data_IF_638786100732
#
_entry.id   IF_638786100732
#
_cell.length_a   1.000
_cell.length_b   1.000
_cell.length_c   1.000
_cell.angle_alpha   90.00
_cell.angle_beta   90.00
_cell.angle_gamma   90.00
#
_symmetry.space_group_name_H-M   'P 1'
#
loop_
_entity.id
_entity.type
_entity.pdbx_description
1 polymer ?
#
# COMPACT_ATOMS: atom_id res chain seq x y z
N UNK A 1 14.81 -13.92 0.71
CA UNK A 1 13.81 -14.49 1.34
C UNK A 1 12.90 -15.52 0.40
N UNK A 2 12.78 -16.53 0.80
CA UNK A 2 12.00 -17.70 0.07
C UNK A 2 10.82 -17.39 -0.97
N UNK A 3 10.53 -18.22 -1.96
CA UNK A 3 9.04 -17.66 -2.60
C UNK A 3 7.83 -17.18 -1.81
N UNK A 4 7.85 -18.38 -1.49
CA UNK A 4 6.56 -18.53 0.07
C UNK A 4 6.46 -17.72 0.66
N UNK A 5 7.80 -16.57 1.04
CA UNK A 5 7.43 -15.81 1.85
C UNK A 5 6.92 -14.52 1.12
N UNK A 6 7.21 -14.52 0.37
CA UNK A 6 7.33 -13.37 -0.71
C UNK A 6 5.39 -13.45 -1.32
N UNK A 7 5.30 -14.37 -1.39
CA UNK A 7 3.80 -14.81 -1.52
C UNK A 7 2.81 -14.70 -0.86
N UNK A 8 3.15 -14.58 0.65
CA UNK A 8 2.25 -14.50 1.83
C UNK A 8 2.38 -12.69 2.33
N UNK A 9 3.90 -11.99 1.75
CA UNK A 9 3.69 -10.44 2.02
C UNK A 9 2.97 -10.26 0.65
N UNK A 10 2.63 -10.61 -0.45
CA UNK A 10 1.78 -10.23 -1.36
C UNK A 10 0.51 -10.00 -1.25
N UNK A 11 -0.44 -11.26 -0.45
CA UNK A 11 -0.88 -11.67 -0.23
C UNK A 11 -2.20 -11.16 0.82
N UNK A 12 -1.02 -10.56 2.15
CA UNK A 12 -1.63 -9.69 3.08
C UNK A 12 -1.79 -7.95 2.31
N UNK A 13 -0.66 -7.36 1.45
CA UNK A 13 -0.44 -6.47 1.04
C UNK A 13 -2.18 -6.25 0.70
N UNK A 14 -2.42 -7.19 -0.64
CA UNK A 14 -3.82 -7.08 -1.62
C UNK A 14 -4.95 -7.45 -0.52
N UNK A 15 -4.96 -8.15 0.35
CA UNK A 15 -6.16 -7.81 1.13
C UNK A 15 -6.16 -6.97 2.25
N UNK A 16 -5.02 -6.27 2.82
CA UNK A 16 -4.72 -5.29 3.37
C UNK A 16 -5.93 -3.69 2.50
N UNK A 17 -5.19 -3.78 1.51
CA UNK A 17 -5.51 -3.15 -0.15
C UNK A 17 -7.15 -2.67 0.23
N UNK A 18 -7.50 -4.29 -0.50
CA UNK A 18 -8.99 -3.93 -0.18
C UNK A 18 -10.01 -3.87 0.79
N UNK A 19 -9.16 -4.17 2.04
CA UNK A 19 -9.65 -3.63 3.29
C UNK A 19 -10.38 -1.98 3.73
N UNK A 20 -8.98 -1.77 3.47
CA UNK A 20 -8.48 -0.45 3.44
C UNK A 20 -9.54 0.38 2.71
N UNK A 21 -9.79 0.29 1.31
CA UNK A 21 -10.66 0.95 0.32
C UNK A 21 -12.30 1.07 0.81
N UNK A 22 -12.42 -0.63 1.45
CA UNK A 22 -13.95 -0.84 1.45
C UNK A 22 -14.27 -0.08 2.97
N UNK A 23 -13.53 0.07 3.91
CA UNK A 23 -13.75 0.87 4.88
C UNK A 23 -13.76 2.45 4.42
N UNK A 24 -13.52 3.15 3.89
CA UNK A 24 -13.62 4.11 2.61
C UNK A 24 -14.60 4.44 1.87
N UNK A 25 -15.77 3.07 1.57
CA UNK A 25 -16.76 3.32 0.74
C UNK A 25 -16.18 2.59 -0.52
N UNK A 26 -14.94 2.11 -1.25
CA UNK A 26 -14.63 2.09 -2.24
C UNK A 26 -14.54 0.34 -2.21
N UNK A 27 -15.59 -0.21 -3.01
CA UNK A 27 -14.95 -1.80 -3.49
C UNK A 27 -14.20 -1.84 -4.55
N UNK A 28 -12.99 -2.62 -3.91
CA UNK A 28 -11.66 -3.13 -5.04
C UNK A 28 -11.96 -4.76 -5.06
N UNK A 29 -11.66 -5.14 -6.60
CA UNK A 29 -10.92 -6.47 -7.07
C UNK A 29 -9.94 -6.36 -7.55
N UNK A 30 -9.17 -7.18 -6.81
CA UNK A 30 -8.09 -7.74 -7.26
C UNK A 30 -8.39 -8.31 -8.90
N UNK A 31 -7.11 -7.81 -9.61
CA UNK A 31 -6.67 -8.60 -11.03
C UNK A 31 -6.08 -9.01 -11.33
N UNK A 32 -6.40 -10.60 -11.17
CA UNK A 32 -4.92 -11.63 -11.52
C UNK A 32 -4.73 -11.27 -13.07
N UNK A 33 -3.47 -11.64 -13.36
CA UNK A 33 -2.65 -11.85 -14.72
C UNK A 33 -3.27 -10.63 -15.85
N UNK A 34 -3.86 -9.21 -15.04
CA UNK A 34 -4.04 -8.62 -15.88
C UNK A 34 -2.90 -7.67 -16.65
N UNK A 35 -2.55 -7.66 -17.78
CA UNK A 35 -1.45 -6.79 -18.17
C UNK A 35 -1.28 -5.18 -17.91
N UNK A 36 -0.19 -4.72 -17.45
CA UNK A 36 -0.69 -3.66 -16.58
C UNK A 36 -0.92 -1.94 -17.73
N UNK A 37 -1.87 -1.39 -17.36
CA UNK A 37 -1.32 -0.10 -18.40
C UNK A 37 -0.23 0.55 -18.06
N UNK A 38 0.28 0.76 -19.34
CA UNK A 38 1.14 1.63 -19.68
C UNK A 38 1.36 2.95 -18.66
N UNK A 39 0.15 4.07 -18.80
CA UNK A 39 0.08 4.87 -18.48
C UNK A 39 -1.41 4.97 -17.61
N UNK A 40 -1.59 5.66 -16.54
CA UNK A 40 -2.57 6.06 -15.96
C UNK A 40 -3.34 6.91 -17.16
N UNK A 41 -4.27 6.49 -17.49
CA UNK A 41 -5.30 7.94 -18.29
C UNK A 41 -5.83 8.99 -17.35
N UNK A 42 -5.24 10.33 -17.73
CA UNK A 42 -5.80 11.58 -17.32
C UNK A 42 -5.11 12.27 -16.28
N UNK A 43 -5.50 12.85 -15.32
CA UNK A 43 -5.18 13.60 -13.81
C UNK A 43 -5.09 12.41 -13.12
N UNK A 44 -4.01 11.78 -12.40
CA UNK A 44 -3.43 10.94 -11.40
C UNK A 44 -2.98 11.36 -10.46
N UNK A 45 -3.20 10.99 -9.21
CA UNK A 45 -1.75 10.71 -7.74
C UNK A 45 -1.21 9.88 -7.76
N UNK A 46 0.16 10.53 -7.53
CA UNK A 46 1.03 9.31 -6.66
C UNK A 46 1.29 9.94 -5.61
N UNK A 47 0.98 8.07 -4.67
CA UNK A 47 1.68 8.28 -3.50
C UNK A 47 2.81 7.70 -3.11
N UNK A 48 3.95 7.77 -2.23
CA UNK A 48 4.95 7.41 -2.12
C UNK A 48 5.27 6.86 -0.61
N UNK A 49 5.62 5.91 -0.05
CA UNK A 49 6.26 5.58 1.54
C UNK A 49 6.98 4.61 1.80
N UNK A 50 8.39 4.81 1.85
CA UNK A 50 9.50 4.21 2.19
C UNK A 50 9.46 3.55 3.78
N UNK A 51 9.66 2.05 3.79
CA UNK A 51 9.93 1.47 5.07
C UNK A 51 11.46 1.05 5.17
N UNK A 52 12.09 0.70 6.42
CA UNK A 52 13.01 -0.25 6.91
C UNK A 52 12.98 -0.92 7.88
N UNK A 53 13.24 -1.99 7.83
CA UNK A 53 13.89 -2.73 8.71
C UNK A 53 15.09 -3.90 8.42
N UNK A 54 15.28 -5.00 9.79
CA UNK A 54 16.97 -5.53 9.57
C UNK A 54 16.97 -6.86 8.78
N UNK A 55 15.59 -6.91 8.44
CA UNK A 55 15.67 -8.02 7.14
C UNK A 55 14.55 -7.55 5.80
N UNK A 56 13.88 -6.33 5.70
CA UNK A 56 13.64 -5.92 4.79
C UNK A 56 13.20 -4.47 4.60
N UNK A 57 13.78 -4.10 3.28
CA UNK A 57 13.82 -2.71 3.12
C UNK A 57 13.13 -2.27 1.70
N UNK A 58 12.40 -1.47 1.66
CA UNK A 58 11.48 -1.05 0.32
C UNK A 58 11.16 0.32 0.12
N UNK A 59 9.95 0.59 -0.77
CA UNK A 59 8.86 0.98 -0.74
C UNK A 59 7.84 0.76 -1.04
N UNK A 60 6.32 1.50 -0.54
CA UNK A 60 4.92 1.17 -1.08
C UNK A 60 4.78 2.37 -2.01
N UNK A 61 4.17 2.41 -2.85
CA UNK A 61 3.54 3.20 -4.04
C UNK A 61 1.83 2.49 -4.43
N UNK A 62 0.97 3.72 -4.53
CA UNK A 62 -0.07 4.00 -4.46
C UNK A 62 -0.40 4.69 -6.23
N UNK A 63 -0.54 4.65 -7.08
CA UNK A 63 -1.15 5.21 -8.16
C UNK A 63 -2.57 5.33 -8.74
N UNK A 64 -3.30 6.15 -8.70
CA UNK A 64 -4.75 5.92 -9.12
C UNK A 64 -5.60 7.39 -9.34
N UNK A 65 -6.37 7.07 -10.40
CA UNK A 65 -7.12 8.49 -10.87
C UNK A 65 -7.64 9.36 -9.61
N UNK A 66 -7.61 10.69 -9.78
CA UNK A 66 -8.20 11.63 -8.56
C UNK A 66 -9.50 11.07 -8.58
N UNK A 67 -10.33 11.02 -9.34
CA UNK A 67 -12.10 10.96 -8.92
C UNK A 67 -12.11 9.49 -7.68
N UNK A 68 -10.97 8.59 -7.84
CA UNK A 68 -10.92 7.32 -7.26
C UNK A 68 -10.84 7.85 -5.81
N UNK A 69 -9.48 8.70 -6.00
CA UNK A 69 -9.01 9.16 -4.13
C UNK A 69 -10.26 9.75 -3.86
N UNK A 70 -10.70 10.78 -5.02
CA UNK A 70 -12.14 11.76 -4.26
C UNK A 70 -13.34 11.35 -3.80
N UNK A 71 -13.35 10.18 -4.65
CA UNK A 71 -14.40 9.20 -3.77
C UNK A 71 -14.19 8.52 -2.80
N UNK A 72 -13.15 7.82 -1.86
CA UNK A 72 -12.33 7.33 -1.05
C UNK A 72 -12.56 8.24 0.14
N UNK A 73 -12.45 9.46 -0.42
CA UNK A 73 -12.22 11.00 0.63
C UNK A 73 -12.98 10.67 2.08
N UNK A 74 -13.36 10.89 3.25
CA UNK A 74 -14.25 10.96 4.23
C UNK A 74 -15.07 11.96 3.68
N UNK A 75 -14.08 12.97 3.79
CA UNK A 75 -14.96 14.48 3.40
C UNK A 75 -16.13 14.65 1.95
N UNK A 76 -16.03 13.92 1.36
CA UNK A 76 -16.17 13.96 -0.39
C UNK A 76 -17.92 14.29 -0.17
N UNK A 77 -18.19 13.56 0.66
CA UNK A 77 -20.19 14.25 0.77
C UNK A 77 -20.24 15.67 1.36
N UNK A 78 -19.40 16.15 2.09
CA UNK A 78 -19.22 17.66 3.26
C UNK A 78 -18.80 18.95 2.30
N UNK A 79 -17.76 18.37 1.40
CA UNK A 79 -17.08 19.74 0.57
C UNK A 79 -16.30 18.93 -0.36
N UNK A 80 -16.44 20.07 -1.47
CA UNK A 80 -15.42 20.10 -2.86
C UNK A 80 -14.22 19.52 -2.42
N UNK A 81 -13.16 18.55 -2.93
CA UNK A 81 -11.87 18.06 -2.32
C UNK A 81 -11.32 18.52 -3.44
N UNK A 82 -10.46 19.46 -3.20
CA UNK A 82 -9.08 19.79 -3.82
C UNK A 82 -8.03 19.25 -4.20
N UNK A 83 -7.15 19.87 -4.67
CA UNK A 83 -5.70 18.84 -5.14
C UNK A 83 -5.14 18.21 -3.63
N UNK A 84 -4.54 19.48 -3.02
CA UNK A 84 -3.80 19.64 -1.72
C UNK A 84 -4.58 18.09 -0.89
N UNK A 85 -5.98 18.59 -0.66
CA UNK A 85 -6.98 17.55 -0.23
C UNK A 85 -6.45 15.99 -0.82
N UNK A 86 -6.21 15.95 -2.00
CA UNK A 86 -6.49 14.72 -2.94
C UNK A 86 -4.77 13.78 -2.47
N UNK A 87 -3.56 15.15 -2.13
CA UNK A 87 -2.51 14.65 -1.92
C UNK A 87 -2.51 14.15 -0.35
N UNK A 88 -2.82 15.13 0.43
CA UNK A 88 -3.16 14.29 1.66
C UNK A 88 -3.70 13.45 1.94
N UNK A 89 -4.77 13.04 1.40
CA UNK A 89 -5.70 12.00 1.38
C UNK A 89 -5.07 10.35 1.06
N UNK A 90 -4.31 11.11 -0.23
CA UNK A 90 -3.34 9.64 -0.85
C UNK A 90 -2.40 9.54 0.47
N UNK A 91 -1.42 10.16 0.22
CA UNK A 91 -0.46 10.26 1.75
C UNK A 91 -0.92 9.00 2.91
N UNK A 92 -2.42 9.66 3.26
CA UNK A 92 -3.16 8.89 4.44
C UNK A 92 -3.14 7.60 4.48
N UNK A 93 -4.03 7.71 2.70
CA UNK A 93 -4.25 5.96 2.09
C UNK A 93 -3.27 4.74 2.18
N UNK A 94 -1.74 5.38 1.63
CA UNK A 94 -0.13 4.64 1.78
C UNK A 94 0.11 4.16 3.09
N UNK A 95 -0.02 5.69 4.20
CA UNK A 95 0.24 5.51 5.51
C UNK A 95 -0.15 4.14 6.32
N UNK A 96 -1.80 4.03 5.90
CA UNK A 96 -2.37 2.82 6.60
C UNK A 96 -2.45 2.16 6.35
N UNK A 97 -2.63 1.82 4.63
CA UNK A 97 -1.87 0.53 3.92
C UNK A 97 -1.02 -0.21 4.38
N UNK A 98 0.23 0.82 4.55
CA UNK A 98 1.84 -0.41 4.92
C UNK A 98 1.34 -0.07 6.52
N UNK A 99 0.96 0.61 7.68
CA UNK A 99 0.55 0.27 8.79
C UNK A 99 -0.58 -0.87 9.15
N UNK A 100 -1.20 -1.43 8.05
CA UNK A 100 -2.07 -2.78 8.17
C UNK A 100 -0.75 -3.63 7.58
N UNK A 101 -0.23 -3.64 6.16
CA UNK A 101 0.72 -4.80 6.51
C UNK A 101 1.90 -4.38 7.58
N UNK A 102 2.49 -3.66 8.15
CA UNK A 102 3.17 -3.55 9.48
C UNK A 102 2.77 -4.60 10.52
N UNK A 103 1.34 -4.49 10.92
CA UNK A 103 0.73 -5.14 11.62
C UNK A 103 0.87 -6.61 11.23
N UNK A 104 0.29 -6.46 9.97
CA UNK A 104 0.55 -8.33 9.48
C UNK A 104 1.91 -8.89 9.97
N UNK A 105 3.17 -8.13 9.34
CA UNK A 105 4.06 -8.33 9.15
C UNK A 105 5.07 -8.98 10.52
N UNK A 106 4.31 -8.20 11.71
CA UNK A 106 4.92 -8.24 12.88
C UNK A 106 5.05 -9.96 13.47
N UNK A 107 3.88 -10.63 13.25
CA UNK A 107 3.92 -11.74 14.36
C UNK A 107 4.38 -13.02 13.33
N UNK A 108 4.88 -12.55 11.79
CA UNK A 108 5.73 -12.95 11.13
C UNK A 108 7.07 -12.78 10.93
N UNK A 109 7.77 -12.33 12.62
CA UNK A 109 9.51 -11.76 12.84
C UNK A 109 9.74 -10.55 11.86
N UNK A 110 9.00 -10.18 11.01
CA UNK A 110 9.28 -9.05 10.25
C UNK A 110 9.06 -7.58 10.72
N UNK A 111 9.58 -7.10 11.08
CA UNK A 111 9.62 -5.38 12.38
C UNK A 111 9.59 -4.38 11.24
N UNK A 112 9.21 -3.51 10.63
CA UNK A 112 9.27 -2.32 9.76
C UNK A 112 9.03 -1.10 10.34
N UNK A 113 9.67 0.00 10.03
CA UNK A 113 9.57 1.27 10.35
C UNK A 113 9.45 2.04 9.34
N UNK A 114 8.36 2.92 9.08
CA UNK A 114 7.74 3.75 8.12
C UNK A 114 8.28 5.09 8.29
N UNK A 115 8.69 5.70 6.85
CA UNK A 115 8.90 6.69 6.54
C UNK A 115 7.79 7.60 6.22
N UNK A 116 7.86 9.08 6.82
CA UNK A 116 6.69 10.25 5.86
C UNK A 116 6.27 9.62 4.61
N UNK A 117 4.80 9.84 3.87
CA UNK A 117 4.77 10.18 2.53
C UNK A 117 4.88 10.95 2.00
N UNK A 118 4.61 10.69 0.49
CA UNK A 118 4.71 12.25 0.09
C UNK A 118 3.53 11.72 -0.85
N UNK A 119 3.00 12.81 -1.48
CA UNK A 119 2.40 12.78 -2.36
C UNK A 119 2.21 13.79 -3.93
N UNK A 120 2.19 13.48 -5.48
CA UNK A 120 2.12 14.39 -6.27
C UNK A 120 0.76 14.17 -7.23
N UNK A 121 0.27 15.13 -7.46
CA UNK A 121 -1.11 14.94 -8.71
C UNK A 121 -0.39 14.63 -10.35
N UNK A 122 -0.74 14.74 -10.74
CA UNK A 122 -0.12 14.93 -12.40
C UNK A 122 -0.90 13.81 -13.33
N UNK A 123 -0.33 14.39 -14.69
CA UNK A 123 -0.87 13.87 -16.14
C UNK A 123 -0.01 12.72 -16.46
N UNK A 124 -0.43 11.44 -17.24
CA UNK A 124 0.44 10.60 -17.79
C UNK A 124 1.71 10.07 -16.51
N UNK A 125 1.30 9.80 -15.51
CA UNK A 125 1.99 9.27 -14.12
C UNK A 125 2.33 8.32 -14.92
N UNK A 126 3.81 7.43 -15.24
CA UNK A 126 4.66 6.77 -15.04
C UNK A 126 5.05 6.24 -13.44
N UNK A 127 4.59 4.64 -13.19
CA UNK A 127 5.52 4.31 -11.96
C UNK A 127 6.93 3.27 -12.72
N UNK A 128 8.04 3.52 -12.14
CA UNK A 128 8.92 2.77 -12.60
C UNK A 128 9.04 1.22 -12.51
N UNK A 129 8.88 -0.15 -13.46
CA UNK A 129 9.00 -1.16 -12.55
C UNK A 129 10.34 -1.40 -12.68
N UNK A 130 10.86 -1.71 -11.45
CA UNK A 130 11.93 -2.51 -11.10
C UNK A 130 11.92 -3.86 -10.98
N UNK A 131 13.11 -4.57 -11.65
CA UNK A 131 13.10 -5.93 -11.81
C UNK A 131 13.70 -7.01 -10.61
N UNK A 132 13.38 -6.72 -9.28
CA UNK A 132 13.57 -7.06 -8.09
C UNK A 132 12.80 -8.23 -7.63
N UNK A 133 13.53 -9.49 -6.89
CA UNK A 133 12.70 -10.83 -6.73
C UNK A 133 11.31 -9.86 -5.39
N UNK A 134 11.93 -9.12 -4.71
CA UNK A 134 10.16 -8.47 -3.82
C UNK A 134 9.86 -7.34 -4.55
N UNK A 135 9.91 -6.98 -5.82
CA UNK A 135 8.93 -6.17 -6.74
C UNK A 135 7.36 -7.04 -6.43
N UNK A 136 6.37 -6.47 -6.53
CA UNK A 136 4.90 -6.64 -7.11
C UNK A 136 4.09 -5.64 -7.45
N UNK A 137 3.29 -5.77 -8.36
CA UNK A 137 2.74 -4.84 -9.00
C UNK A 137 1.23 -5.35 -8.55
N UNK A 138 0.29 -5.04 -8.04
CA UNK A 138 -1.21 -5.27 -7.88
C UNK A 138 -2.00 -4.34 -8.83
N UNK A 139 -2.69 -4.92 -9.32
CA UNK A 139 -4.00 -3.79 -10.29
C UNK A 139 -5.42 -4.40 -9.69
N UNK A 140 -5.83 -3.66 -8.90
CA UNK A 140 -7.22 -3.17 -8.65
C UNK A 140 -8.54 -2.45 -9.75
N UNK A 141 -9.01 -3.29 -9.48
CA UNK A 141 -10.67 -3.03 -10.51
C UNK A 141 -11.28 -2.11 -8.97
N UNK A 142 -11.79 -0.77 -9.31
CA UNK A 142 -12.99 0.50 -8.49
C UNK A 142 -14.01 0.16 -9.47
N UNK A 143 -14.61 -0.49 -10.56
CA UNK A 143 -15.66 -0.07 -11.43
C UNK A 143 -15.10 0.48 -12.58
N UNK A 144 -14.98 2.10 -12.64
CA UNK A 144 -14.64 2.59 -13.97
C UNK A 144 -13.29 3.21 -14.00
N UNK A 145 -12.75 3.13 -12.76
CA UNK A 145 -11.15 3.30 -12.27
C UNK A 145 -10.29 1.86 -12.15
N UNK A 146 -8.84 2.30 -12.18
CA UNK A 146 -7.80 1.38 -11.83
C UNK A 146 -6.67 1.62 -10.71
N UNK A 147 -7.19 0.99 -9.55
CA UNK A 147 -5.91 1.43 -8.23
C UNK A 147 -4.67 0.40 -8.92
N UNK A 148 -3.38 1.18 -8.87
CA UNK A 148 -2.16 0.30 -8.59
C UNK A 148 -1.31 0.22 -7.33
N UNK A 149 -1.37 -0.73 -6.72
CA UNK A 149 -0.23 -0.67 -6.06
C UNK A 149 1.37 -1.45 -6.07
N UNK A 150 2.10 -0.52 -6.33
CA UNK A 150 3.74 -1.05 -5.91
C UNK A 150 4.33 -1.65 -5.14
N UNK A 151 4.76 -2.22 -4.96
CA UNK A 151 5.59 -2.89 -3.84
C UNK A 151 6.94 -3.51 -4.20
N UNK A 152 7.72 -2.57 -3.69
CA UNK A 152 9.69 -2.74 -3.89
C UNK A 152 10.08 -2.55 -2.56
N UNK A 153 10.30 -4.08 -2.73
CA UNK A 153 11.08 -4.92 -1.35
C UNK A 153 12.10 -5.53 -1.46
N UNK A 154 13.47 -5.52 -0.53
CA UNK A 154 14.03 -5.71 -0.50
C UNK A 154 14.73 -6.46 0.37
N UNK A 155 14.97 -8.20 0.60
CA UNK A 155 15.51 -8.81 1.70
C UNK A 155 17.01 -9.54 1.29
N UNK A 156 17.80 -8.90 2.37
CA UNK A 156 18.93 -9.35 2.11
C UNK A 156 19.58 -10.49 2.31
N UNK A 157 18.72 -11.35 2.92
CA UNK A 157 18.95 -12.96 3.27
C UNK A 157 17.60 -13.28 2.31
N UNK A 158 18.54 -14.20 1.57
CA UNK A 158 17.88 -15.31 0.47
C UNK A 158 16.88 -16.57 1.70
N UNK A 159 17.65 -16.61 2.09
CA UNK A 159 17.15 -18.12 2.70
C UNK A 159 16.14 -18.16 3.96
N UNK A 160 15.64 -16.24 4.08
CA UNK A 160 14.93 -16.06 5.46
C UNK A 160 13.22 -16.61 5.17
N UNK A 161 12.86 -17.21 6.15
CA UNK A 161 11.40 -17.96 6.25
C UNK A 161 10.46 -17.21 7.05
N UNK A 162 9.33 -16.88 6.52
CA UNK A 162 8.37 -16.63 7.33
C UNK A 162 7.58 -17.31 8.60
N UNK A 163 8.26 -17.67 9.29
CA UNK A 163 7.58 -18.49 10.55
C UNK A 163 7.00 -17.33 11.80
N UNK A 164 5.43 -18.42 12.07
CA UNK A 164 4.98 -17.46 13.34
C UNK A 164 5.84 -17.50 14.26
N UNK A 165 5.76 -16.40 14.93
CA UNK A 165 6.38 -15.83 16.23
C UNK A 165 5.29 -15.70 17.17
N UNK A 166 5.59 -16.30 18.23
CA UNK A 166 5.02 -16.46 19.46
C UNK A 166 4.89 -14.88 20.56
N UNK A 167 4.06 -13.76 19.36
CA UNK A 167 3.97 -13.00 20.09
C UNK A 167 3.27 -12.14 20.59
N UNK A 168 3.41 -11.83 22.16
CA UNK A 168 2.47 -11.38 23.05
C UNK A 168 1.30 -10.66 22.23
N UNK A 169 0.04 -10.81 22.91
CA UNK A 169 -1.17 -9.85 22.57
C UNK A 169 -1.15 -8.85 21.66
N UNK A 170 -1.64 -8.50 20.37
CA UNK A 170 -1.53 -7.79 20.08
C UNK A 170 -2.03 -6.47 20.66
N UNK A 171 -1.56 -5.48 20.76
CA UNK A 171 -1.92 -4.26 21.63
C UNK A 171 -3.24 -3.85 20.67
N UNK A 172 -4.46 -3.63 21.75
CA UNK A 172 -5.64 -2.21 21.24
C UNK A 172 -4.79 -1.36 20.32
N UNK A 173 -5.41 -1.65 19.17
CA UNK A 173 -5.53 0.19 19.21
C UNK A 173 -6.36 1.35 19.73
N UNK A 174 -5.46 2.08 20.44
CA UNK A 174 -6.24 3.04 21.46
C UNK A 174 -5.40 3.05 22.70
N UNK A 175 -4.44 1.89 23.18
CA UNK A 175 -3.77 2.02 24.30
C UNK A 175 -2.21 2.62 24.70
N UNK A 176 -2.31 3.93 24.96
CA UNK A 176 -1.19 4.81 25.48
C UNK A 176 -0.36 3.86 26.56
N UNK A 177 0.75 4.11 26.17
CA UNK A 177 1.79 3.87 26.77
C UNK A 177 2.50 5.39 27.21
N UNK A 178 2.73 4.82 28.84
CA UNK A 178 3.19 6.52 29.47
C UNK A 178 4.67 5.75 29.94
N UNK A 179 5.64 6.29 29.19
CA UNK A 179 6.94 6.06 29.54
C UNK A 179 7.51 7.05 30.95
#
# INVERSE_FOLDING_TARGET
MNPESWHRIHDELAASCVHLFRDNGVALRLLEDAEPPQVTPGNAVVSFIGFTGDHLRGSLTLVAPVPLITRSHPLRDRRPIDEDMVCDWASELSNQLLGRVKNRLRPLGLVIVLSTPSAAVGDHLRAREEQSEGFRRLLFDAGLDRLVVLFDALAPDAALKLEEVSTPDPQREGEVLLF
#
